data_IF_379892588120
#
_entry.id   IF_379892588120
#
_cell.length_a   1.000
_cell.length_b   1.000
_cell.length_c   1.000
_cell.angle_alpha   90.00
_cell.angle_beta   90.00
_cell.angle_gamma   90.00
#
_symmetry.space_group_name_H-M   'P 1'
#
loop_
_entity.id
_entity.type
_entity.pdbx_description
1 polymer ?
#
# COMPACT_ATOMS: atom_id res chain seq x y z
N UNK A 1 -14.01 18.25 19.08
CA UNK A 1 -13.59 18.88 18.09
C UNK A 1 -14.48 17.47 16.87
N UNK A 2 -15.31 17.84 16.27
CA UNK A 2 -16.10 16.34 15.69
C UNK A 2 -15.50 15.76 14.56
N UNK A 3 -15.05 15.06 14.14
CA UNK A 3 -14.28 14.02 13.00
C UNK A 3 -15.05 13.99 11.85
N UNK A 4 -14.90 14.58 11.32
CA UNK A 4 -15.73 14.38 10.09
C UNK A 4 -15.37 13.31 9.33
N UNK A 5 -16.18 12.36 9.20
CA UNK A 5 -16.04 10.79 8.93
C UNK A 5 -16.19 11.00 7.22
N UNK A 6 -15.45 11.23 6.30
CA UNK A 6 -15.43 11.08 4.97
C UNK A 6 -16.31 10.15 4.61
N UNK A 7 -17.44 10.31 3.78
CA UNK A 7 -18.65 9.73 3.40
C UNK A 7 -18.60 9.04 2.09
N UNK A 8 -18.10 7.45 1.47
CA UNK A 8 -17.95 7.41 0.65
C UNK A 8 -19.45 6.89 -0.36
N UNK A 9 -19.69 7.49 -1.64
CA UNK A 9 -20.99 6.44 -1.87
C UNK A 9 -21.12 5.86 -2.76
N UNK A 10 -21.64 4.75 -3.31
CA UNK A 10 -21.02 3.99 -4.41
C UNK A 10 -22.73 3.72 -5.28
N UNK A 11 -22.72 4.10 -6.50
CA UNK A 11 -23.96 3.64 -7.06
C UNK A 11 -23.44 2.28 -7.94
N UNK A 12 -24.92 1.39 -7.24
CA UNK A 12 -24.29 -0.38 -7.08
C UNK A 12 -26.16 -0.69 -7.60
N UNK A 13 -25.80 -1.44 -9.00
CA UNK A 13 -27.14 -2.08 -8.87
C UNK A 13 -27.68 -3.18 -7.94
N UNK A 14 -28.59 -3.95 -7.93
CA UNK A 14 -28.95 -4.87 -6.84
C UNK A 14 -27.75 -6.03 -7.11
N UNK A 15 -27.22 -6.95 -7.91
CA UNK A 15 -26.65 -7.79 -8.23
C UNK A 15 -25.28 -7.86 -7.43
N UNK A 16 -24.65 -5.98 -7.57
CA UNK A 16 -23.82 -5.86 -7.54
C UNK A 16 -23.55 -5.45 -5.41
N UNK A 17 -24.78 -5.17 -4.94
CA UNK A 17 -25.03 -4.67 -3.74
C UNK A 17 -24.87 -6.38 -3.05
N UNK A 18 -25.83 -7.03 -3.63
CA UNK A 18 -25.73 -8.51 -3.28
C UNK A 18 -24.07 -8.90 -3.06
N UNK A 19 -23.68 -8.55 -3.92
CA UNK A 19 -22.52 -9.13 -4.01
C UNK A 19 -21.37 -8.71 -3.01
N UNK A 20 -21.36 -7.04 -2.90
CA UNK A 20 -20.67 -6.44 -1.83
C UNK A 20 -21.12 -6.49 -0.70
N UNK A 21 -21.86 -7.36 -0.17
CA UNK A 21 -22.62 -7.22 1.10
C UNK A 21 -22.16 -9.09 1.52
N UNK A 22 -22.14 -9.97 0.25
CA UNK A 22 -21.35 -11.21 0.47
C UNK A 22 -20.11 -10.81 0.99
N UNK A 23 -19.34 -9.93 0.51
CA UNK A 23 -17.90 -9.66 0.22
C UNK A 23 -17.92 -9.74 1.83
N UNK A 24 -18.84 -8.61 2.74
CA UNK A 24 -18.46 -8.31 3.33
C UNK A 24 -18.95 -9.35 4.88
N UNK A 25 -19.94 -9.75 4.35
CA UNK A 25 -19.98 -11.12 5.37
C UNK A 25 -19.05 -12.13 5.77
N UNK A 26 -18.37 -12.47 4.62
CA UNK A 26 -16.82 -13.60 4.57
C UNK A 26 -15.78 -13.18 5.42
N UNK A 27 -15.60 -11.37 5.44
CA UNK A 27 -15.18 -10.91 6.34
C UNK A 27 -15.30 -10.36 7.76
N UNK A 28 -16.43 -11.20 7.83
CA UNK A 28 -17.00 -10.19 9.33
C UNK A 28 -16.69 -8.65 9.41
N UNK A 29 -17.35 -8.03 8.32
CA UNK A 29 -17.30 -6.82 8.44
C UNK A 29 -19.00 -6.33 8.98
N UNK A 30 -18.65 -5.61 9.91
CA UNK A 30 -20.20 -5.10 10.27
C UNK A 30 -20.65 -3.98 9.32
N UNK A 31 -21.81 -4.23 8.44
CA UNK A 31 -22.54 -3.22 7.47
C UNK A 31 -23.54 -2.54 8.30
N UNK A 32 -23.48 -1.52 8.64
CA UNK A 32 -24.96 -0.83 9.15
C UNK A 32 -25.54 -0.26 8.13
N UNK A 33 -26.50 -0.49 7.56
CA UNK A 33 -27.34 0.04 6.34
C UNK A 33 -27.66 1.35 7.36
N UNK A 34 -27.17 2.58 6.96
CA UNK A 34 -27.92 4.05 6.91
C UNK A 34 -29.04 4.58 6.09
N UNK A 35 -30.26 4.01 6.49
CA UNK A 35 -31.43 4.49 6.33
C UNK A 35 -31.30 6.18 5.83
N UNK A 36 -31.32 6.85 5.04
CA UNK A 36 -30.73 7.92 4.87
C UNK A 36 -31.77 8.46 3.71
N UNK A 37 -32.97 8.58 4.11
CA UNK A 37 -34.54 9.33 3.08
C UNK A 37 -33.43 11.12 2.51
N UNK A 38 -32.59 11.19 3.05
CA UNK A 38 -31.56 12.94 2.35
C UNK A 38 -30.98 12.90 1.87
N UNK A 39 -30.25 12.29 0.93
CA UNK A 39 -29.71 12.41 -0.34
C UNK A 39 -29.60 12.83 -1.58
N UNK A 40 -29.40 14.29 -0.97
CA UNK A 40 -29.39 14.90 -2.48
C UNK A 40 -28.06 15.10 -2.70
N UNK A 41 -28.05 14.40 -4.15
CA UNK A 41 -27.14 14.26 -5.22
C UNK A 41 -26.40 15.48 -5.70
N UNK A 42 -25.35 16.02 -5.68
CA UNK A 42 -24.34 17.02 -6.45
C UNK A 42 -23.78 15.53 -7.55
N UNK A 43 -24.52 16.00 -8.04
CA UNK A 43 -23.85 15.48 -9.67
C UNK A 43 -22.19 15.80 -10.08
N UNK A 44 -21.60 15.51 -10.22
CA UNK A 44 -20.13 15.51 -10.58
C UNK A 44 -19.48 14.30 -11.51
N UNK A 45 -20.58 14.02 -12.54
CA UNK A 45 -20.05 12.99 -13.41
C UNK A 45 -18.73 13.13 -13.78
N UNK A 46 -17.49 12.92 -14.07
CA UNK A 46 -16.31 12.62 -15.19
C UNK A 46 -16.14 10.94 -15.12
N UNK A 47 -15.93 9.94 -15.67
CA UNK A 47 -14.74 8.95 -16.21
C UNK A 47 -13.38 9.35 -15.94
N UNK A 48 -13.12 9.01 -15.57
CA UNK A 48 -12.23 7.56 -16.56
C UNK A 48 -11.31 6.34 -16.18
N UNK A 49 -11.66 5.07 -16.09
CA UNK A 49 -10.61 4.07 -15.82
C UNK A 49 -9.85 4.11 -16.73
N UNK A 50 -8.34 4.27 -16.21
CA UNK A 50 -7.39 4.41 -17.31
C UNK A 50 -6.08 3.97 -16.46
N UNK A 51 -6.12 2.74 -15.39
CA UNK A 51 -4.74 2.72 -14.51
C UNK A 51 -3.99 1.48 -15.56
N UNK A 52 -2.69 2.24 -15.37
CA UNK A 52 -1.10 1.51 -15.80
C UNK A 52 -1.24 1.13 -17.37
N UNK A 53 -0.89 2.08 -18.14
CA UNK A 53 0.18 2.03 -19.16
C UNK A 53 0.84 3.79 -19.19
N UNK A 54 2.48 3.71 -18.64
CA UNK A 54 3.21 4.50 -19.31
C UNK A 54 3.49 5.88 -19.17
N UNK A 55 3.84 6.44 -18.07
CA UNK A 55 4.26 8.14 -18.50
C UNK A 55 5.56 8.32 -18.18
N UNK A 56 6.98 8.71 -18.57
CA UNK A 56 7.45 9.12 -18.19
C UNK A 56 7.60 10.53 -18.65
N UNK A 57 7.40 11.29 -17.12
CA UNK A 57 7.71 12.47 -16.96
C UNK A 57 8.03 13.13 -15.69
N UNK A 58 9.04 13.05 -14.97
CA UNK A 58 9.51 14.01 -13.77
C UNK A 58 8.92 15.40 -14.25
N UNK A 59 7.69 15.84 -13.93
CA UNK A 59 7.12 17.65 -13.40
C UNK A 59 6.89 17.36 -12.23
N UNK A 60 7.64 18.27 -10.96
CA UNK A 60 6.86 18.59 -10.27
C UNK A 60 5.57 19.29 -9.80
N UNK A 61 4.67 19.45 -9.65
CA UNK A 61 4.00 20.27 -9.50
C UNK A 61 2.32 20.31 -9.92
N UNK A 62 2.00 19.09 -10.20
CA UNK A 62 0.62 18.55 -9.90
C UNK A 62 -0.25 18.14 -8.39
N UNK A 63 -0.42 18.97 -8.12
CA UNK A 63 -1.22 18.81 -7.25
C UNK A 63 -2.63 18.01 -7.53
N UNK A 64 -2.48 16.90 -8.29
CA UNK A 64 -3.81 15.66 -8.54
C UNK A 64 -4.01 15.13 -7.10
N UNK A 65 -5.32 15.71 -6.70
CA UNK A 65 -5.36 15.01 -5.38
C UNK A 65 -5.17 13.95 -5.19
N UNK A 66 -4.55 14.09 -4.07
CA UNK A 66 -3.75 12.52 -4.27
C UNK A 66 -4.42 11.97 -2.68
N UNK A 67 -5.34 11.08 -3.05
CA UNK A 67 -6.01 9.97 -2.09
C UNK A 67 -4.52 9.41 -0.85
N UNK A 68 -5.08 10.38 0.15
CA UNK A 68 -4.05 9.78 1.35
C UNK A 68 -5.02 8.99 2.33
N UNK A 69 -4.57 7.91 2.70
CA UNK A 69 -5.54 7.59 3.83
C UNK A 69 -4.59 7.83 5.48
N UNK A 70 -5.71 8.62 6.24
CA UNK A 70 -4.87 9.35 7.11
C UNK A 70 -4.73 7.85 8.08
N UNK A 71 -3.21 8.09 9.29
CA UNK A 71 -2.96 7.07 9.94
C UNK A 71 -3.50 7.56 11.28
N UNK A 72 -3.75 6.51 11.75
CA UNK A 72 -4.53 5.85 13.33
C UNK A 72 -3.70 6.42 14.53
N UNK A 73 -3.45 8.16 15.00
CA UNK A 73 -2.98 8.46 15.89
C UNK A 73 -2.64 8.05 17.32
N UNK A 74 -3.52 6.76 17.97
CA UNK A 74 -3.73 5.89 18.46
C UNK A 74 -2.84 4.57 19.16
N UNK A 75 -2.71 4.56 17.34
CA UNK A 75 -1.31 2.89 17.44
C UNK A 75 0.02 3.18 17.30
N UNK A 76 0.48 2.88 17.88
CA UNK A 76 2.23 2.96 18.12
C UNK A 76 2.75 2.99 16.34
N UNK A 77 3.97 4.23 16.34
CA UNK A 77 4.72 4.28 15.31
C UNK A 77 5.29 2.99 14.81
N UNK A 78 5.12 2.21 13.74
CA UNK A 78 6.25 1.17 13.18
C UNK A 78 7.53 2.09 12.73
N UNK A 79 8.62 1.36 13.44
CA UNK A 79 10.15 2.24 13.50
C UNK A 79 10.70 1.65 11.93
N UNK A 80 10.10 0.94 11.03
CA UNK A 80 10.43 0.14 9.80
C UNK A 80 9.64 1.01 8.72
N UNK A 81 8.39 1.07 8.63
CA UNK A 81 7.13 1.55 8.06
C UNK A 81 6.65 3.36 7.92
N UNK A 82 6.82 3.79 9.42
CA UNK A 82 6.44 4.97 10.13
C UNK A 82 4.59 5.03 9.94
N UNK A 83 4.00 4.04 9.38
CA UNK A 83 2.62 4.22 9.58
C UNK A 83 2.15 3.20 11.42
N UNK A 84 1.73 4.24 11.64
CA UNK A 84 0.41 3.97 13.07
C UNK A 84 -1.42 3.20 12.57
N UNK A 85 -1.03 1.93 12.50
CA UNK A 85 -0.56 0.76 13.35
C UNK A 85 0.59 0.65 11.84
N UNK A 86 1.56 -0.24 12.03
CA UNK A 86 2.28 -1.09 11.23
C UNK A 86 1.79 -1.26 9.75
N UNK A 87 2.09 -1.16 8.45
CA UNK A 87 1.84 -1.54 7.33
C UNK A 87 1.05 -3.55 7.36
N UNK A 88 1.86 -3.75 8.19
CA UNK A 88 1.74 -5.38 8.15
C UNK A 88 0.88 -5.72 9.60
N UNK A 89 0.26 -4.33 9.49
CA UNK A 89 -0.81 -4.91 11.16
C UNK A 89 -2.03 -5.44 10.25
N UNK A 90 -3.01 -6.38 11.49
CA UNK A 90 -3.48 -7.13 10.85
C UNK A 90 -5.06 -6.34 10.59
N UNK A 91 -5.20 -4.85 11.06
CA UNK A 91 -5.83 -4.07 11.01
C UNK A 91 -5.93 -3.73 9.42
N UNK A 92 -4.85 -3.71 8.59
CA UNK A 92 -4.02 -3.47 6.97
C UNK A 92 -4.50 -4.81 6.70
N UNK A 93 -5.16 -5.58 6.67
CA UNK A 93 -5.26 -7.13 5.75
C UNK A 93 -5.92 -6.43 4.63
N UNK A 94 -5.67 -7.44 3.53
CA UNK A 94 -5.87 -7.21 2.20
C UNK A 94 -6.36 -8.59 1.93
N UNK A 95 -7.55 -8.59 0.85
CA UNK A 95 -7.63 -9.61 0.05
C UNK A 95 -6.66 -10.48 -0.26
N UNK A 96 -5.24 -9.74 -0.72
CA UNK A 96 -4.14 -10.80 -1.68
C UNK A 96 -3.16 -10.78 -0.46
N UNK A 97 -3.38 -10.98 0.66
CA UNK A 97 -2.62 -11.05 2.08
C UNK A 97 -2.73 -13.24 2.00
N UNK A 98 -1.47 -13.24 2.22
CA UNK A 98 -1.76 -14.95 2.34
C UNK A 98 -1.79 -15.13 4.26
N UNK A 99 -2.52 -16.66 4.33
CA UNK A 99 -2.65 -16.66 5.83
C UNK A 99 -1.24 -17.39 6.07
N UNK A 100 -0.94 -18.24 5.40
CA UNK A 100 0.08 -19.29 5.34
C UNK A 100 1.61 -18.96 4.59
N UNK A 101 2.55 -19.80 5.51
CA UNK A 101 3.82 -19.65 4.18
C UNK A 101 3.60 -20.83 3.42
N UNK A 102 4.34 -20.18 1.92
CA UNK A 102 4.09 -21.67 1.25
C UNK A 102 5.51 -22.02 1.21
N UNK A 103 5.38 -23.16 0.82
CA UNK A 103 6.63 -23.91 0.50
C UNK A 103 8.04 -23.46 -0.17
N UNK A 104 9.05 -23.54 0.03
CA UNK A 104 10.44 -23.27 -0.05
C UNK A 104 10.29 -23.58 -1.89
N UNK A 105 10.58 -22.76 -2.84
CA UNK A 105 10.15 -22.57 -4.00
C UNK A 105 11.01 -21.94 -5.23
N UNK A 106 11.62 -21.88 -6.11
CA UNK A 106 12.02 -21.06 -6.98
C UNK A 106 10.87 -19.86 -7.18
N UNK A 107 9.74 -19.96 -7.45
CA UNK A 107 8.89 -19.71 -7.99
C UNK A 107 8.16 -18.45 -7.34
N UNK A 108 8.56 -18.59 -5.24
CA UNK A 108 8.51 -17.53 -4.60
C UNK A 108 8.90 -16.32 -5.01
N UNK A 109 9.96 -16.15 -5.80
CA UNK A 109 10.64 -14.67 -5.79
C UNK A 109 9.81 -14.19 -7.13
N UNK A 110 9.07 -14.20 -7.87
CA UNK A 110 7.91 -13.52 -8.61
C UNK A 110 6.81 -13.02 -7.73
N UNK A 111 6.45 -14.20 -6.70
CA UNK A 111 5.08 -14.31 -5.63
C UNK A 111 6.05 -12.41 -5.05
N UNK A 112 6.60 -12.92 -4.60
CA UNK A 112 7.38 -11.63 -3.70
C UNK A 112 7.44 -10.59 -4.36
N UNK A 113 7.63 -10.58 -5.48
CA UNK A 113 7.71 -9.22 -6.27
C UNK A 113 6.69 -8.32 -6.53
N UNK A 114 5.35 -9.31 -6.79
CA UNK A 114 4.14 -8.84 -6.90
C UNK A 114 3.31 -8.10 -5.57
N UNK A 115 3.95 -9.47 -4.19
CA UNK A 115 3.85 -8.56 -2.96
C UNK A 115 4.01 -7.26 -2.54
N UNK A 116 5.80 -6.70 -2.81
CA UNK A 116 6.43 -6.05 -2.87
C UNK A 116 5.82 -4.85 -3.60
N UNK A 117 5.15 -4.95 -4.42
CA UNK A 117 4.15 -3.80 -5.50
C UNK A 117 2.64 -3.17 -4.92
N UNK A 118 2.36 -4.39 -3.90
CA UNK A 118 1.28 -3.96 -3.44
C UNK A 118 1.34 -3.36 -2.38
N UNK A 119 2.19 -3.92 -1.44
CA UNK A 119 2.75 -2.98 -0.54
C UNK A 119 3.81 -1.65 -0.59
N UNK A 120 3.89 -1.91 -2.14
CA UNK A 120 4.75 -0.08 -2.56
C UNK A 120 3.35 0.91 -2.38
N UNK A 121 2.28 0.73 -3.19
CA UNK A 121 1.20 1.06 -3.29
C UNK A 121 0.65 1.72 -1.81
N UNK A 122 0.25 0.47 -1.02
CA UNK A 122 -0.33 1.36 -0.03
C UNK A 122 0.47 2.32 0.97
N UNK A 123 1.83 1.84 0.78
CA UNK A 123 2.56 2.81 1.52
C UNK A 123 2.51 3.91 0.55
N UNK A 124 2.32 4.13 -0.65
CA UNK A 124 2.11 5.33 -1.53
C UNK A 124 0.96 6.14 -1.00
N UNK A 125 0.09 5.72 -0.98
CA UNK A 125 -1.82 6.10 -0.37
C UNK A 125 -1.09 6.51 1.34
N UNK A 126 -0.21 6.18 1.85
CA UNK A 126 -0.03 6.72 3.27
C UNK A 126 0.85 7.78 3.32
N UNK A 127 1.22 8.59 2.35
CA UNK A 127 2.31 8.70 2.33
C UNK A 127 4.12 8.74 2.78
N UNK A 128 4.00 7.71 3.22
CA UNK A 128 5.55 7.05 3.81
C UNK A 128 6.70 7.68 3.16
N UNK A 129 6.73 7.01 1.51
CA UNK A 129 7.58 7.75 0.60
C UNK A 129 8.15 9.29 0.77
N UNK A 130 7.34 10.02 1.15
CA UNK A 130 7.53 11.37 1.16
C UNK A 130 7.81 12.07 2.83
N UNK A 131 7.69 11.01 3.71
CA UNK A 131 8.58 11.36 5.11
C UNK A 131 9.44 11.41 5.14
N UNK A 132 10.33 12.57 5.44
CA UNK A 132 11.46 13.31 5.73
C UNK A 132 12.47 11.42 6.08
N UNK A 133 11.95 11.51 7.27
CA UNK A 133 13.11 10.24 8.31
C UNK A 133 13.08 9.26 7.04
N UNK A 134 12.03 8.61 6.14
CA UNK A 134 12.00 7.83 5.28
C UNK A 134 13.22 7.93 3.82
N UNK A 135 12.80 9.25 3.76
CA UNK A 135 14.10 9.86 2.43
C UNK A 135 15.62 9.69 3.40
N UNK A 136 15.46 10.45 4.14
CA UNK A 136 17.19 10.51 4.92
C UNK A 136 17.46 9.05 4.94
N UNK A 137 16.91 7.75 5.23
CA UNK A 137 16.89 6.02 5.13
C UNK A 137 17.40 5.88 3.27
N UNK A 138 16.90 6.35 2.52
CA UNK A 138 17.00 6.36 1.33
C UNK A 138 18.19 6.99 0.96
N UNK A 139 18.80 8.27 1.33
CA UNK A 139 19.98 8.88 1.08
C UNK A 139 21.18 8.19 1.72
N UNK A 140 21.21 7.91 2.82
CA UNK A 140 21.95 6.61 3.87
C UNK A 140 22.41 5.78 3.09
N UNK A 141 21.34 4.91 2.50
CA UNK A 141 21.64 3.75 2.04
C UNK A 141 22.19 3.70 0.29
N UNK A 142 21.92 5.04 -0.41
CA UNK A 142 22.53 5.18 -1.80
C UNK A 142 24.02 5.44 -1.05
N UNK A 143 24.74 6.62 -0.41
CA UNK A 143 25.73 6.56 0.41
C UNK A 143 26.79 5.47 0.70
N UNK A 144 26.05 4.38 0.91
CA UNK A 144 26.59 3.50 1.10
C UNK A 144 27.19 2.35 0.06
N UNK A 145 26.50 2.09 -1.04
CA UNK A 145 26.27 2.15 -1.99
C UNK A 145 28.13 2.62 -2.72
N UNK A 146 28.63 2.26 -3.25
CA UNK A 146 29.89 2.52 -3.62
C UNK A 146 29.88 3.05 -5.28
N UNK A 147 28.81 2.61 -6.16
CA UNK A 147 28.01 3.31 -7.11
C UNK A 147 26.94 3.99 -7.25
N UNK A 148 26.78 4.52 -5.96
CA UNK A 148 25.26 5.61 -5.77
C UNK A 148 26.28 6.39 -4.72
N UNK A 149 27.28 6.94 -4.60
CA UNK A 149 27.66 7.35 -3.66
C UNK A 149 27.36 8.64 -3.69
N UNK A 150 27.22 9.28 -5.02
CA UNK A 150 27.34 10.54 -5.29
C UNK A 150 25.88 11.39 -6.26
N UNK A 151 25.38 10.11 -5.75
CA UNK A 151 23.75 10.16 -6.25
C UNK A 151 22.87 10.39 -5.49
N UNK A 152 22.24 11.89 -5.05
CA UNK A 152 21.13 12.38 -4.52
C UNK A 152 19.58 11.89 -4.56
N UNK A 153 19.96 11.53 -5.24
CA UNK A 153 17.88 10.98 -6.23
C UNK A 153 18.35 9.56 -6.80
N UNK A 154 17.40 8.76 -6.24
CA UNK A 154 17.15 7.50 -6.98
C UNK A 154 15.58 7.31 -7.33
N UNK A 155 14.74 6.67 -8.67
CA UNK A 155 13.84 6.03 -8.80
C UNK A 155 13.08 5.23 -7.55
N UNK A 156 14.09 4.25 -7.21
CA UNK A 156 13.50 3.32 -6.37
C UNK A 156 13.26 3.66 -5.02
N UNK A 157 12.08 3.25 -3.98
CA UNK A 157 12.23 2.58 -2.61
C UNK A 157 12.73 2.18 -2.28
N UNK A 158 13.45 1.89 -1.01
CA UNK A 158 13.49 0.97 -0.66
C UNK A 158 12.50 0.43 0.32
N UNK A 159 12.18 -0.90 0.45
CA UNK A 159 11.01 -1.50 0.75
C UNK A 159 11.45 -1.69 2.26
N UNK A 160 10.32 -1.48 3.09
CA UNK A 160 10.47 -1.67 4.89
C UNK A 160 10.75 -2.62 5.34
N UNK A 161 11.77 -3.04 6.69
CA UNK A 161 11.66 -4.44 6.73
C UNK A 161 10.94 -5.21 7.61
N UNK A 162 9.51 -4.53 8.00
CA UNK A 162 8.30 -5.50 8.38
C UNK A 162 8.53 -5.81 7.11
N UNK A 163 7.59 -4.59 5.99
CA UNK A 163 7.26 -5.58 4.88
C UNK A 163 8.04 -6.88 4.41
N UNK A 164 9.26 -6.44 4.16
CA UNK A 164 9.86 -7.55 3.92
C UNK A 164 10.41 -8.74 5.09
N UNK A 165 10.30 -8.74 5.70
CA UNK A 165 10.04 -9.83 6.88
C UNK A 165 8.60 -10.79 6.70
N UNK A 166 7.67 -10.22 6.83
CA UNK A 166 6.39 -10.73 6.38
C UNK A 166 6.28 -11.19 4.57
N UNK A 167 6.88 -10.40 3.73
CA UNK A 167 6.38 -11.64 2.32
C UNK A 167 7.46 -12.20 2.42
N UNK A 168 8.75 -12.62 2.87
CA UNK A 168 9.44 -13.55 3.09
C UNK A 168 9.10 -14.61 3.69
N UNK A 169 8.42 -14.48 4.97
CA UNK A 169 8.23 -15.50 5.70
C UNK A 169 6.69 -16.01 4.25
N UNK A 170 6.11 -15.51 4.11
CA UNK A 170 5.29 -16.15 3.11
C UNK A 170 5.63 -16.43 1.82
N UNK A 171 6.49 -16.53 0.98
CA UNK A 171 7.53 -16.93 0.26
C UNK A 171 8.78 -17.00 0.53
N UNK A 172 8.92 -18.37 1.07
CA UNK A 172 10.96 -18.50 1.38
C UNK A 172 11.37 -18.27 0.38
N UNK A 173 12.67 -18.77 0.59
CA UNK A 173 13.92 -18.86 -0.62
C UNK A 173 14.03 -20.38 -0.63
N UNK A 174 14.73 -20.79 -1.28
CA UNK A 174 15.50 -22.02 -1.17
C UNK A 174 16.34 -21.68 -0.41
N UNK A 175 16.25 -23.54 0.75
CA UNK A 175 17.84 -23.27 1.36
C UNK A 175 18.99 -22.50 1.04
N UNK A 176 19.21 -22.97 -0.13
CA UNK A 176 20.83 -22.77 -0.72
C UNK A 176 20.70 -21.00 -1.45
N UNK A 177 19.60 -20.82 -1.61
CA UNK A 177 19.84 -19.09 -2.47
C UNK A 177 19.37 -18.15 -1.07
N UNK A 178 20.16 -17.19 -1.31
CA UNK A 178 20.36 -15.94 -0.41
C UNK A 178 19.69 -14.89 -1.22
N UNK A 179 18.44 -13.96 0.00
CA UNK A 179 17.85 -12.98 0.12
C UNK A 179 19.03 -11.84 -0.99
N UNK A 180 18.36 -11.89 -2.35
CA UNK A 180 18.97 -10.67 -2.71
C UNK A 180 18.48 -9.24 -1.99
N UNK A 181 19.86 -8.02 -2.30
CA UNK A 181 19.17 -7.01 -1.35
C UNK A 181 18.44 -6.09 -2.50
N UNK A 182 18.38 -4.48 -1.99
CA UNK A 182 17.53 -3.65 -2.94
C UNK A 182 19.10 -3.24 -4.13
N UNK A 183 18.48 -3.57 -5.37
CA UNK A 183 19.01 -3.54 -6.88
C UNK A 183 18.55 -2.10 -6.67
N UNK A 184 19.59 -1.39 -7.27
CA UNK A 184 18.95 0.35 -7.80
C UNK A 184 19.90 0.25 -8.92
N UNK A 185 19.89 -0.75 -10.05
CA UNK A 185 19.45 -0.29 -11.14
C UNK A 185 17.94 -0.44 -12.43
#
# INVERSE_FOLDING_TARGET
>A
MSNESTKLSLFVNEEQKETILSLFGYYNWDVNELNDEQATCVNESTQTDEILENDDNANEDTEVNRFVIQQNEDRDECPFCLCKPCITDESNIQMWWETEGQQRHRRNNSLRKEKYKYFWTMLYHRDVWRDDRYQERKLQALARDPKFKNFIWHKRDIMPNCVLKLVRNWHPNPDNIPYMGHLWE
#
